data_IF_040884204055
#
_entry.id   IF_040884204055
#
_cell.length_a   1.000
_cell.length_b   1.000
_cell.length_c   1.000
_cell.angle_alpha   90.00
_cell.angle_beta   90.00
_cell.angle_gamma   90.00
#
_symmetry.space_group_name_H-M   'P 1'
#
loop_
_entity.id
_entity.type
_entity.pdbx_description
1 polymer ?
#
# COMPACT_ATOMS: atom_id res chain seq x y z
N UNK A 1 0.69 22.67 6.19
CA UNK A 1 -0.42 21.74 5.95
C UNK A 1 0.28 20.21 5.89
N UNK A 2 0.15 19.31 6.02
CA UNK A 2 0.72 17.72 6.32
C UNK A 2 0.48 17.34 4.82
N UNK A 3 1.45 17.42 4.03
CA UNK A 3 1.29 16.54 2.60
C UNK A 3 0.57 15.10 3.26
N UNK A 4 -0.08 14.76 3.23
CA UNK A 4 -1.06 13.65 3.31
C UNK A 4 -0.34 12.15 1.96
N UNK A 5 0.18 11.50 1.99
CA UNK A 5 0.11 10.40 1.15
C UNK A 5 -1.08 9.61 1.18
N UNK A 6 -1.61 9.74 -0.02
CA UNK A 6 -2.61 8.92 -0.33
C UNK A 6 -2.06 7.72 -1.23
N UNK A 7 -2.71 6.76 -0.96
CA UNK A 7 -2.94 5.36 -1.57
C UNK A 7 -4.50 4.84 -1.79
N UNK A 8 -3.96 4.30 -3.35
CA UNK A 8 -5.34 3.64 -3.72
C UNK A 8 -4.99 2.36 -4.12
N UNK A 9 -5.57 1.42 -4.20
CA UNK A 9 -5.66 0.16 -5.05
C UNK A 9 -6.79 0.03 -5.79
N UNK A 10 -6.94 -0.40 -7.09
CA UNK A 10 -7.84 -0.98 -7.92
C UNK A 10 -7.67 -2.13 -8.67
N UNK A 11 -8.67 -2.79 -8.53
CA UNK A 11 -8.63 -4.15 -9.42
C UNK A 11 -10.07 -4.04 -10.11
N UNK A 12 -10.61 -5.05 -11.11
CA UNK A 12 -11.40 -5.26 -12.01
C UNK A 12 -12.59 -6.48 -11.54
N UNK A 13 -12.10 -6.75 -10.01
CA UNK A 13 -12.78 -7.88 -9.65
C UNK A 13 -14.24 -6.83 -8.66
N UNK A 14 -15.43 -7.52 -8.35
CA UNK A 14 -16.28 -6.81 -7.89
C UNK A 14 -16.22 -7.08 -6.28
N UNK A 15 -16.61 -5.85 -5.64
CA UNK A 15 -16.57 -5.77 -4.26
C UNK A 15 -16.91 -7.17 -3.10
N UNK A 16 -17.62 -7.91 -3.86
CA UNK A 16 -18.52 -8.72 -2.45
C UNK A 16 -17.78 -10.35 -2.82
N UNK A 17 -16.87 -10.44 -4.11
CA UNK A 17 -15.98 -11.48 -4.45
C UNK A 17 -14.79 -11.07 -3.50
N UNK A 18 -14.33 -10.02 -3.56
CA UNK A 18 -13.31 -9.24 -3.57
C UNK A 18 -12.87 -9.17 -1.74
N UNK A 19 -14.31 -8.62 -1.00
CA UNK A 19 -14.17 -8.67 0.14
C UNK A 19 -13.92 -10.12 1.02
N UNK A 20 -14.58 -11.07 -0.04
CA UNK A 20 -14.91 -12.55 0.84
C UNK A 20 -13.00 -13.03 0.47
N UNK A 21 -13.02 -13.20 -0.48
CA UNK A 21 -11.36 -13.29 -0.69
C UNK A 21 -10.27 -12.61 -0.32
N UNK A 22 -10.20 -11.56 0.08
CA UNK A 22 -9.64 -11.03 1.25
C UNK A 22 -9.49 -10.97 2.54
N UNK A 23 -10.64 -11.53 3.00
CA UNK A 23 -10.83 -11.50 4.12
C UNK A 23 -10.40 -13.22 4.69
N UNK A 24 -10.62 -14.31 3.49
CA UNK A 24 -9.86 -15.51 3.70
C UNK A 24 -8.42 -15.87 3.22
N UNK A 25 -7.91 -14.70 2.81
CA UNK A 25 -6.88 -14.40 2.47
C UNK A 25 -5.79 -13.55 3.58
N UNK A 26 -6.30 -13.40 4.71
CA UNK A 26 -6.14 -12.19 5.58
C UNK A 26 -5.22 -10.87 5.12
N UNK A 27 -5.86 -10.30 4.29
CA UNK A 27 -5.17 -9.20 3.63
C UNK A 27 -5.69 -8.19 4.73
N UNK A 28 -5.02 -6.78 4.97
CA UNK A 28 -5.09 -6.09 6.04
C UNK A 28 -5.87 -4.83 5.86
N UNK A 29 -6.66 -4.45 6.82
CA UNK A 29 -7.71 -3.81 6.63
C UNK A 29 -7.84 -2.42 5.38
N UNK A 30 -8.72 -2.50 5.03
CA UNK A 30 -9.05 -1.38 3.74
C UNK A 30 -10.69 -0.98 3.78
N UNK A 31 -11.04 0.12 3.06
CA UNK A 31 -12.77 0.43 2.80
C UNK A 31 -12.76 0.33 1.26
N UNK A 32 -13.48 -0.75 0.85
CA UNK A 32 -13.76 -1.24 -0.44
C UNK A 32 -14.95 -0.39 -1.23
N UNK A 33 -14.89 0.10 -2.16
CA UNK A 33 -15.38 1.35 -3.02
C UNK A 33 -15.80 0.32 -4.56
N UNK A 34 -16.85 -0.13 -4.32
CA UNK A 34 -17.81 -0.34 -5.74
C UNK A 34 -17.83 0.22 -6.22
N UNK A 35 -17.32 -0.36 -8.23
CA UNK A 35 -17.25 1.26 -9.24
C UNK A 35 -17.52 0.49 -10.38
N UNK A 36 -17.85 0.61 -11.42
CA UNK A 36 -18.67 -0.13 -12.59
C UNK A 36 -17.32 -0.98 -12.99
N UNK A 37 -16.23 -0.38 -12.73
CA UNK A 37 -15.11 -1.40 -13.45
C UNK A 37 -14.33 -2.19 -12.39
N UNK A 38 -15.05 -2.55 -11.61
CA UNK A 38 -14.51 -3.50 -10.26
C UNK A 38 -14.89 -3.15 -9.05
N UNK A 39 -13.55 -2.56 -7.65
CA UNK A 39 -13.24 -2.45 -6.90
C UNK A 39 -12.21 -1.36 -6.72
N UNK A 40 -12.37 -0.67 -5.57
CA UNK A 40 -10.76 0.35 -5.41
C UNK A 40 -11.08 0.31 -3.80
N UNK A 41 -10.23 -0.06 -3.49
CA UNK A 41 -9.85 -0.43 -2.05
C UNK A 41 -8.79 0.99 -1.81
N UNK A 42 -9.34 1.61 -0.20
CA UNK A 42 -8.42 2.95 0.07
C UNK A 42 -7.76 1.80 1.91
N UNK A 43 -6.55 2.00 1.84
CA UNK A 43 -5.81 1.62 2.68
C UNK A 43 -5.49 2.52 3.52
N UNK A 44 -5.96 2.12 5.49
CA UNK A 44 -5.79 3.53 6.00
C UNK A 44 -4.70 4.07 5.91
N UNK A 45 -4.52 5.44 6.63
CA UNK A 45 -3.67 6.14 6.71
C UNK A 45 -2.34 6.61 6.57
N UNK A 46 -2.00 5.95 7.56
CA UNK A 46 -1.06 4.98 8.50
C UNK A 46 -0.37 3.97 7.80
N UNK A 47 -0.85 3.13 6.63
CA UNK A 47 -0.17 2.56 5.76
C UNK A 47 1.08 2.29 4.83
N UNK A 48 1.86 1.78 5.11
CA UNK A 48 3.61 1.63 4.53
C UNK A 48 3.55 1.20 3.48
N UNK A 49 3.98 1.78 2.14
CA UNK A 49 4.07 1.54 0.87
C UNK A 49 4.23 0.02 0.78
N UNK A 50 5.31 -0.83 1.54
CA UNK A 50 5.44 -2.16 1.16
C UNK A 50 3.77 -3.15 1.77
N UNK A 51 3.24 -2.41 2.88
CA UNK A 51 2.36 -3.31 3.11
C UNK A 51 1.20 -2.99 2.04
N UNK A 52 0.57 -1.91 1.46
CA UNK A 52 0.14 -1.52 0.45
C UNK A 52 0.45 -2.60 -1.05
N UNK A 53 1.84 -2.36 -0.65
CA UNK A 53 2.29 -3.78 -2.09
C UNK A 53 2.05 -4.87 -2.30
N UNK A 54 1.95 -5.52 -0.13
CA UNK A 54 2.07 -6.32 -0.22
C UNK A 54 0.31 -6.82 -0.14
N UNK A 55 -0.82 -6.00 0.02
CA UNK A 55 -1.73 -6.09 -0.37
C UNK A 55 -2.41 -5.94 -2.03
N UNK A 56 -2.32 -5.13 -2.54
CA UNK A 56 -1.83 -5.51 -3.79
C UNK A 56 -1.45 -6.74 -4.93
N UNK A 57 -0.35 -7.05 -4.03
CA UNK A 57 -0.02 -7.77 -4.73
C UNK A 57 -0.89 -10.04 -4.34
N UNK A 58 -1.36 -9.00 -3.07
CA UNK A 58 -2.64 -10.55 -2.58
C UNK A 58 -4.01 -10.54 -4.04
N UNK A 59 -4.29 -9.34 -3.90
CA UNK A 59 -5.51 -9.14 -4.54
C UNK A 59 -4.74 -9.26 -6.41
N UNK A 60 -4.08 -9.20 -6.80
CA UNK A 60 -3.59 -9.21 -8.32
C UNK A 60 -3.43 -10.71 -8.22
N UNK A 61 -3.55 -12.31 -6.84
CA UNK A 61 -3.50 -13.25 -7.03
C UNK A 61 -4.76 -13.36 -7.26
N UNK A 62 -5.57 -12.98 -6.75
CA UNK A 62 -7.15 -12.94 -6.64
C UNK A 62 -7.90 -13.07 -7.75
N UNK A 63 -7.36 -11.39 -8.30
CA UNK A 63 -7.98 -11.07 -9.44
C UNK A 63 -7.31 -10.84 -10.80
N UNK A 64 -6.25 -11.60 -11.09
CA UNK A 64 -5.73 -11.31 -12.46
C UNK A 64 -4.68 -10.10 -12.32
N UNK A 65 -5.01 -8.92 -11.67
CA UNK A 65 -4.27 -7.86 -11.69
C UNK A 65 -5.25 -6.53 -10.46
N UNK A 66 -4.04 -5.98 -10.16
CA UNK A 66 -4.24 -4.60 -9.38
C UNK A 66 -3.46 -3.96 -10.44
N UNK A 67 -3.98 -2.08 -9.67
CA UNK A 67 -3.18 -1.11 -9.90
C UNK A 67 -2.76 -0.59 -8.74
N UNK A 68 -1.90 -0.44 -7.77
CA UNK A 68 -1.40 0.59 -6.83
C UNK A 68 -1.42 2.09 -7.17
N UNK A 69 -2.06 3.45 -6.84
CA UNK A 69 -1.69 4.74 -6.79
C UNK A 69 -1.49 5.33 -6.07
N UNK A 70 -0.14 5.81 -5.73
CA UNK A 70 0.37 6.40 -3.93
C UNK A 70 0.67 7.85 -4.64
N UNK A 71 0.19 9.16 -4.08
CA UNK A 71 0.34 10.21 -4.13
C UNK A 71 0.33 11.30 -3.38
N UNK A 72 0.85 12.40 -3.69
CA UNK A 72 0.79 13.60 -2.72
C UNK A 72 0.77 14.84 -3.65
N UNK A 73 0.66 16.15 -3.38
CA UNK A 73 0.57 17.34 -3.67
C UNK A 73 1.66 17.37 -5.04
N UNK A 74 2.89 16.45 -4.88
CA UNK A 74 4.03 17.16 -5.49
C UNK A 74 4.45 16.14 -6.49
N UNK A 75 3.94 14.60 -6.16
CA UNK A 75 4.74 13.66 -6.80
C UNK A 75 3.09 12.23 -6.76
N UNK A 76 3.52 11.39 -8.15
CA UNK A 76 2.57 10.55 -8.15
C UNK A 76 3.38 9.09 -8.63
N UNK A 77 2.79 8.10 -8.12
CA UNK A 77 3.68 6.77 -8.37
C UNK A 77 2.76 5.85 -8.85
N UNK A 78 2.55 5.21 -10.05
CA UNK A 78 1.47 4.11 -9.94
C UNK A 78 2.31 2.98 -10.62
N UNK A 79 2.01 1.73 -9.79
CA UNK A 79 2.72 0.07 -10.19
C UNK A 79 1.06 -0.73 -10.56
N UNK A 80 1.71 -0.95 -11.54
CA UNK A 80 0.51 -2.17 -12.33
C UNK A 80 1.10 -3.16 -12.15
N UNK A 81 0.63 -4.54 -11.26
CA UNK A 81 0.61 -5.93 -10.90
C UNK A 81 -0.07 -6.32 -11.62
N UNK A 82 0.40 -7.44 -13.08
CA UNK A 82 -0.23 -8.46 -13.44
C UNK A 82 0.67 -9.27 -13.37
N UNK A 83 2.35 -9.32 -12.87
CA UNK A 83 2.91 -10.31 -12.42
C UNK A 83 3.41 -9.51 -10.67
N UNK A 84 4.09 -10.66 -10.44
CA UNK A 84 5.16 -10.68 -8.90
C UNK A 84 5.85 -9.04 -8.76
N UNK A 85 6.28 -8.55 -9.82
CA UNK A 85 6.67 -7.01 -9.29
C UNK A 85 6.22 -6.36 -10.82
N UNK A 86 5.10 -5.28 -9.95
CA UNK A 86 5.25 -4.03 -10.01
C UNK A 86 6.55 -2.53 -10.62
N UNK A 87 5.94 -2.52 -11.60
CA UNK A 87 6.95 -1.25 -12.08
C UNK A 87 6.01 0.11 -11.85
N UNK A 88 6.93 0.75 -11.21
CA UNK A 88 5.98 1.84 -10.87
C UNK A 88 6.06 3.30 -12.61
N UNK A 89 5.22 3.40 -12.83
CA UNK A 89 5.14 4.86 -13.28
C UNK A 89 5.04 6.07 -12.37
N UNK A 90 5.88 7.30 -12.88
CA UNK A 90 6.05 8.34 -12.19
C UNK A 90 5.71 9.47 -12.92
N UNK A 91 5.25 10.56 -11.46
CA UNK A 91 4.90 11.99 -12.01
C UNK A 91 5.50 12.67 -11.00
N UNK A 92 6.10 14.09 -11.39
CA UNK A 92 6.66 15.24 -10.42
C UNK A 92 7.89 15.07 -10.44
N UNK A 93 9.08 16.21 -9.98
CA UNK A 93 10.53 16.12 -9.74
C UNK A 93 11.03 14.99 -9.46
N UNK A 94 11.78 15.14 -9.71
CA UNK A 94 12.91 13.69 -8.91
C UNK A 94 12.87 13.82 -7.74
N UNK A 95 13.39 14.70 -7.08
CA UNK A 95 13.30 15.29 -6.10
C UNK A 95 11.69 14.62 -4.85
N UNK A 96 11.00 15.27 -5.75
CA UNK A 96 9.38 15.38 -5.20
C UNK A 96 8.88 13.47 -5.39
N UNK A 97 9.58 12.82 -6.28
CA UNK A 97 9.38 11.55 -6.28
C UNK A 97 9.96 10.64 -5.33
N UNK A 98 11.23 11.21 -5.04
CA UNK A 98 11.95 10.52 -3.62
C UNK A 98 11.71 10.68 -3.07
N UNK A 99 10.97 12.13 -2.28
CA UNK A 99 10.48 12.64 -1.13
C UNK A 99 9.44 11.67 -0.75
N UNK A 100 8.42 11.63 -1.81
CA UNK A 100 6.91 10.71 -1.90
C UNK A 100 7.48 9.52 -1.30
N UNK A 101 8.33 8.71 -2.01
CA UNK A 101 8.68 7.20 -1.74
C UNK A 101 8.72 7.24 -0.42
N UNK A 102 9.90 8.07 0.40
CA UNK A 102 10.32 7.73 1.45
C UNK A 102 9.38 8.45 3.01
N UNK A 103 8.46 9.14 2.25
CA UNK A 103 7.28 9.33 3.51
C UNK A 103 6.33 7.71 3.10
N UNK A 104 6.04 7.39 2.17
CA UNK A 104 5.14 6.21 1.74
C UNK A 104 5.57 5.32 2.41
N UNK A 105 7.13 4.87 2.33
CA UNK A 105 7.69 3.89 3.31
C UNK A 105 7.47 4.12 4.59
N UNK A 106 7.49 5.51 5.45
CA UNK A 106 7.91 5.58 6.29
C UNK A 106 9.11 5.65 6.99
N UNK A 107 10.32 5.82 5.72
CA UNK A 107 11.82 5.33 6.03
C UNK A 107 12.31 6.65 7.04
N UNK A 108 12.76 6.01 8.19
CA UNK A 108 13.83 6.25 8.72
C UNK A 108 14.92 6.93 8.61
N UNK A 109 15.62 7.73 9.17
CA UNK A 109 17.02 8.75 8.64
C UNK A 109 18.21 7.59 7.85
N UNK A 110 18.05 6.42 8.04
CA UNK A 110 19.36 5.86 7.12
C UNK A 110 18.50 5.17 5.66
N UNK A 111 17.05 5.19 6.01
CA UNK A 111 16.12 4.64 4.62
C UNK A 111 16.03 5.85 4.00
N UNK A 112 16.25 6.98 4.13
CA UNK A 112 16.10 8.29 3.37
C UNK A 112 17.56 8.52 2.76
N UNK A 113 18.45 7.87 3.23
CA UNK A 113 19.95 8.19 2.63
C UNK A 113 20.28 7.56 1.48
N UNK A 114 19.78 5.98 1.96
CA UNK A 114 19.63 4.83 0.58
C UNK A 114 19.01 5.03 -0.31
N UNK A 115 17.56 5.43 -0.18
CA UNK A 115 16.65 6.28 -1.37
C UNK A 115 17.28 7.21 -1.87
N UNK A 116 18.16 8.45 -1.69
CA UNK A 116 18.74 9.19 -2.44
C UNK A 116 20.13 8.39 -2.99
N UNK A 117 20.81 7.74 -2.47
CA UNK A 117 22.20 7.00 -2.89
C UNK A 117 21.86 6.24 -4.39
N UNK A 118 20.80 5.39 -4.06
CA UNK A 118 19.64 4.29 -5.20
C UNK A 118 18.93 5.27 -6.68
N UNK A 119 19.06 6.70 -6.35
CA UNK A 119 17.86 8.32 -6.88
C UNK A 119 19.06 7.72 -8.24
N UNK A 120 20.04 7.57 -8.50
CA UNK A 120 21.15 7.61 -9.68
C UNK A 120 20.60 6.99 -10.61
N UNK A 121 19.94 5.88 -10.23
CA UNK A 121 19.17 4.72 -11.31
C UNK A 121 18.02 5.29 -11.70
N UNK A 122 17.11 5.54 -11.63
CA UNK A 122 16.50 5.94 -11.91
C UNK A 122 15.98 6.93 -12.84
N UNK A 123 16.23 6.45 -13.96
CA UNK A 123 16.42 6.92 -15.25
C UNK A 123 15.43 7.73 -15.94
N UNK A 124 15.09 8.92 -16.45
CA UNK A 124 14.05 9.72 -16.49
C UNK A 124 13.62 9.30 -18.25
N UNK A 125 14.44 8.64 -19.04
CA UNK A 125 14.24 8.05 -19.94
C UNK A 125 13.28 6.61 -20.08
N UNK A 126 13.42 6.28 -19.06
CA UNK A 126 12.62 5.32 -18.83
C UNK A 126 11.26 4.68 -18.76
N UNK A 127 11.05 6.24 -17.84
CA UNK A 127 9.70 6.96 -17.55
C UNK A 127 8.94 6.78 -18.40
N UNK A 128 8.90 6.74 -19.42
CA UNK A 128 8.16 6.79 -20.72
C UNK A 128 7.81 5.46 -21.21
N UNK A 129 8.49 4.84 -21.30
CA UNK A 129 9.02 2.99 -21.72
C UNK A 129 8.01 2.45 -20.30
N UNK A 130 7.91 2.80 -19.22
CA UNK A 130 7.12 2.01 -18.22
C UNK A 130 5.59 2.47 -17.93
N UNK A 131 5.33 3.72 -18.42
CA UNK A 131 4.04 4.54 -19.26
C UNK A 131 3.22 3.61 -20.01
N UNK A 132 3.98 3.06 -21.10
CA UNK A 132 3.49 2.70 -22.31
C UNK A 132 3.30 1.41 -21.77
N UNK A 133 4.33 0.01 -20.93
CA UNK A 133 4.10 -0.82 -19.93
C UNK A 133 2.87 -0.61 -19.10
N UNK A 134 2.45 0.57 -18.54
CA UNK A 134 1.23 0.62 -17.57
C UNK A 134 -0.10 0.36 -18.62
N UNK A 135 0.16 1.52 -19.33
CA UNK A 135 -1.63 1.48 -20.13
C UNK A 135 -1.56 -0.02 -20.84
N UNK A 136 -0.45 -0.85 -21.50
CA UNK A 136 -0.78 -2.36 -21.88
C UNK A 136 -1.25 -2.69 -21.18
N UNK A 137 -0.58 -2.78 -19.89
CA UNK A 137 -0.91 -3.87 -18.96
C UNK A 137 -2.50 -3.55 -18.32
N UNK A 138 -2.75 -1.88 -17.92
CA UNK A 138 -3.75 -1.72 -17.89
C UNK A 138 -5.15 -2.03 -18.90
N UNK A 139 -4.88 -1.69 -19.94
CA UNK A 139 -5.91 -2.44 -21.29
C UNK A 139 -5.86 -3.87 -20.99
N UNK A 140 -4.99 -4.89 -20.81
CA UNK A 140 -4.61 -5.85 -21.07
C UNK A 140 -5.45 -6.73 -19.25
N UNK A 141 -5.49 -5.86 -18.48
CA UNK A 141 -6.67 -6.04 -17.34
C UNK A 141 -7.82 -5.75 -17.85
N UNK A 142 -8.24 -4.61 -18.06
CA UNK A 142 -9.20 -4.02 -18.39
C UNK A 142 -9.37 -4.07 -20.51
N UNK A 143 -9.73 -4.49 -20.56
CA UNK A 143 -9.79 -4.42 -22.01
C UNK A 143 -11.02 -3.50 -22.96
N UNK A 144 -11.96 -2.80 -22.04
CA UNK A 144 -12.68 -1.28 -22.16
C UNK A 144 -11.77 -0.09 -22.25
N UNK A 145 -10.58 -0.60 -21.09
CA UNK A 145 -9.80 0.83 -20.80
C UNK A 145 -9.34 1.61 -22.60
N UNK A 146 -9.18 2.82 -22.32
CA UNK A 146 -8.78 3.74 -23.30
C UNK A 146 -7.10 3.69 -23.18
N UNK A 147 -6.53 2.71 -23.88
CA UNK A 147 -5.09 2.46 -24.58
C UNK A 147 -4.48 4.68 -25.30
N UNK A 148 -5.83 4.80 -26.04
CA UNK A 148 -5.35 6.34 -26.69
C UNK A 148 -5.13 7.92 -25.69
N UNK A 149 -5.82 7.63 -24.91
CA UNK A 149 -6.22 8.88 -23.69
C UNK A 149 -5.21 9.04 -23.08
N UNK A 150 -4.26 8.13 -22.30
CA UNK A 150 -3.68 8.45 -21.43
C UNK A 150 -2.00 8.13 -22.14
N UNK A 151 -2.31 7.75 -23.47
CA UNK A 151 -0.93 8.10 -23.96
C UNK A 151 -0.86 9.19 -24.64
N UNK A 152 -1.95 10.47 -24.88
CA UNK A 152 -1.64 11.34 -25.51
C UNK A 152 -1.31 12.74 -24.23
N UNK A 153 -1.68 11.74 -23.15
CA UNK A 153 -1.57 12.73 -21.88
C UNK A 153 0.09 12.29 -20.99
N UNK A 154 0.61 11.10 -21.19
CA UNK A 154 2.08 10.91 -21.04
C UNK A 154 3.25 11.98 -21.05
N UNK A 155 3.60 13.04 -21.70
CA UNK A 155 3.56 14.21 -21.59
C UNK A 155 3.92 15.08 -20.65
N UNK A 156 2.85 15.27 -19.93
CA UNK A 156 3.01 15.71 -18.23
C UNK A 156 3.72 15.53 -17.31
N UNK A 157 5.24 15.54 -17.56
CA UNK A 157 5.86 14.70 -16.72
C UNK A 157 5.67 15.35 -15.15
N UNK A 158 5.98 16.50 -15.19
CA UNK A 158 5.72 17.66 -14.06
C UNK A 158 4.90 17.81 -13.22
N UNK A 159 3.26 18.33 -13.90
CA UNK A 159 2.53 18.00 -13.48
C UNK A 159 1.98 16.81 -12.44
N UNK A 160 2.36 16.95 -11.47
CA UNK A 160 2.22 15.73 -10.59
C UNK A 160 0.35 15.91 -9.88
N UNK A 161 0.05 17.33 -9.74
CA UNK A 161 -0.94 17.61 -9.63
C UNK A 161 -2.37 17.09 -10.33
N UNK A 162 -3.17 16.17 -9.70
CA UNK A 162 -4.16 15.39 -9.82
C UNK A 162 -3.65 14.56 -11.35
N UNK A 163 -2.37 13.97 -11.23
CA UNK A 163 -1.57 12.60 -12.18
C UNK A 163 -2.56 11.69 -12.20
N UNK A 164 -2.64 11.46 -11.10
CA UNK A 164 -3.77 10.16 -10.84
C UNK A 164 -5.17 10.08 -11.10
N UNK A 165 -6.01 10.98 -11.21
CA UNK A 165 -7.16 11.19 -11.17
C UNK A 165 -7.13 11.66 -12.82
N UNK A 166 -6.27 12.03 -13.08
CA UNK A 166 -6.32 12.39 -14.63
C UNK A 166 -5.61 11.01 -15.63
N UNK A 167 -4.88 10.25 -15.45
CA UNK A 167 -4.85 9.13 -15.40
C UNK A 167 -6.07 8.19 -16.27
N UNK A 168 -6.56 7.55 -14.52
CA UNK A 168 -7.63 6.81 -14.78
C UNK A 168 -9.16 7.58 -15.53
N UNK A 169 -8.73 9.08 -15.39
CA UNK A 169 -10.21 9.15 -16.36
C UNK A 169 -9.61 8.96 -17.98
N UNK A 170 -8.45 9.35 -18.26
CA UNK A 170 -7.67 9.20 -19.50
C UNK A 170 -7.60 7.73 -19.95
N UNK A 171 -7.88 6.70 -19.05
CA UNK A 171 -8.10 5.39 -19.42
C UNK A 171 -9.11 5.12 -19.30
N UNK A 172 -10.30 5.83 -19.23
CA UNK A 172 -11.48 5.46 -19.30
C UNK A 172 -12.62 4.94 -18.00
N UNK A 173 -11.88 5.18 -16.84
CA UNK A 173 -12.06 4.33 -15.27
C UNK A 173 -12.21 6.04 -14.74
N UNK A 174 -13.49 6.85 -15.14
CA UNK A 174 -14.02 8.20 -14.77
C UNK A 174 -14.56 7.68 -13.18
N UNK A 175 -15.14 6.17 -12.93
CA UNK A 175 -15.01 6.64 -10.88
C UNK A 175 -14.12 5.88 -10.53
N UNK A 176 -13.25 5.60 -11.20
CA UNK A 176 -11.95 5.58 -10.37
C UNK A 176 -11.16 6.79 -10.07
N UNK A 177 -11.34 7.23 -10.97
CA UNK A 177 -10.74 9.01 -10.80
C UNK A 177 -11.36 9.75 -10.09
N UNK A 178 -12.88 9.79 -9.47
CA UNK A 178 -13.64 10.02 -8.91
C UNK A 178 -13.25 9.32 -7.36
N UNK A 179 -13.42 8.02 -7.30
CA UNK A 179 -12.82 8.17 -6.11
C UNK A 179 -11.65 8.61 -5.37
N UNK A 180 -10.35 8.74 -6.41
CA UNK A 180 -8.90 9.30 -5.91
C UNK A 180 -9.40 10.80 -5.96
N UNK A 181 -9.91 11.67 -6.21
CA UNK A 181 -10.74 13.08 -6.00
C UNK A 181 -11.29 13.46 -4.85
N UNK A 182 -12.34 12.36 -4.33
CA UNK A 182 -12.86 12.18 -3.08
C UNK A 182 -11.95 12.16 -1.95
N UNK A 183 -11.24 11.07 -2.39
CA UNK A 183 -9.91 11.03 -1.61
C UNK A 183 -8.74 11.80 -1.08
N UNK A 184 -8.59 12.80 -2.36
CA UNK A 184 -8.07 13.91 -2.41
C UNK A 184 -8.86 15.23 -1.62
N UNK A 185 -9.88 14.88 -1.32
CA UNK A 185 -10.71 15.63 -0.26
C UNK A 185 -10.59 15.42 0.69
N UNK A 186 -10.45 14.31 1.49
CA UNK A 186 -10.64 13.73 2.52
C UNK A 186 -11.50 13.29 3.11
N UNK A 187 -12.43 12.90 1.53
CA UNK A 187 -13.91 12.25 2.58
C UNK A 187 -14.05 11.14 3.03
N UNK A 188 -13.34 10.57 2.92
CA UNK A 188 -12.93 8.56 2.97
C UNK A 188 -12.08 8.66 4.14
N UNK A 189 -11.31 9.92 4.89
CA UNK A 189 -10.63 9.77 6.32
C UNK A 189 -11.23 9.25 7.20
N UNK A 190 -12.54 9.63 7.74
CA UNK A 190 -13.09 9.45 8.65
C UNK A 190 -13.14 7.75 9.06
N UNK A 191 -13.89 7.36 8.15
CA UNK A 191 -13.91 5.82 7.78
C UNK A 191 -12.68 5.31 8.00
N UNK A 192 -11.78 5.94 7.05
CA UNK A 192 -10.55 5.25 7.12
C UNK A 192 -9.35 5.02 7.89
N UNK A 193 -9.57 6.15 9.00
CA UNK A 193 -8.55 6.38 10.81
C UNK A 193 -9.59 5.04 11.51
N UNK A 194 -10.53 5.23 10.93
CA UNK A 194 -11.42 3.85 12.11
C UNK A 194 -11.00 2.13 12.05
N UNK A 195 -10.37 2.43 10.53
CA UNK A 195 -9.55 0.99 10.09
C UNK A 195 -7.94 0.71 10.49
N UNK A 196 -7.63 1.97 10.95
CA UNK A 196 -6.35 1.75 11.85
C UNK A 196 -6.37 0.80 12.94
N UNK A 197 -5.11 -0.28 12.89
CA UNK A 197 -5.15 -1.41 13.84
C UNK A 197 -5.24 -0.73 15.06
N UNK A 198 -6.38 -1.11 16.13
CA UNK A 198 -5.81 -0.48 17.64
C UNK A 198 -4.54 -0.65 17.70
N UNK A 199 -3.69 0.47 18.41
CA UNK A 199 -2.43 0.75 18.64
C UNK A 199 -1.71 -0.71 19.43
N UNK A 200 -0.92 -0.94 18.62
CA UNK A 200 -0.44 -2.23 18.62
C UNK A 200 0.43 -2.65 20.10
N UNK A 201 -0.11 -3.65 20.38
CA UNK A 201 -0.16 -4.19 22.31
C UNK A 201 1.32 -3.94 22.07
N UNK A 202 2.25 -3.17 22.74
CA UNK A 202 3.64 -2.88 22.98
C UNK A 202 4.41 -3.54 23.58
N UNK A 203 3.63 -4.79 24.68
CA UNK A 203 4.20 -5.21 25.94
C UNK A 203 4.85 -6.72 25.45
N UNK A 204 4.56 -7.33 24.20
CA UNK A 204 5.59 -7.85 23.45
C UNK A 204 7.30 -7.75 23.11
N UNK A 205 7.15 -6.54 22.63
CA UNK A 205 8.62 -6.03 22.39
C UNK A 205 9.00 -5.22 23.56
N UNK A 206 7.98 -5.14 24.53
CA UNK A 206 8.67 -4.51 25.36
C UNK A 206 9.26 -5.50 26.68
N UNK A 207 8.88 -6.66 26.77
CA UNK A 207 9.23 -7.62 27.52
C UNK A 207 10.45 -8.35 26.28
N UNK A 208 10.90 -8.40 24.88
CA UNK A 208 11.80 -8.66 24.72
C UNK A 208 13.06 -8.86 24.77
N UNK A 209 13.39 -6.92 24.98
CA UNK A 209 14.73 -7.14 25.32
C UNK A 209 14.78 -7.14 27.04
N UNK A 210 14.10 -6.60 27.98
CA UNK A 210 14.52 -6.97 29.55
C UNK A 210 14.87 -8.92 29.19
N UNK A 211 14.30 -9.90 28.25
CA UNK A 211 14.59 -11.51 27.97
C UNK A 211 15.51 -11.49 27.39
N UNK A 212 15.83 -10.74 26.48
CA UNK A 212 17.84 -10.69 25.71
C UNK A 212 18.84 -10.63 26.71
N UNK A 213 18.61 -9.47 27.82
CA UNK A 213 19.33 -9.06 28.82
C UNK A 213 19.32 -10.34 29.58
N UNK A 214 18.26 -10.96 30.28
CA UNK A 214 18.73 -11.88 31.35
C UNK A 214 19.49 -13.22 30.47
N UNK A 215 19.07 -13.34 28.92
CA UNK A 215 19.92 -14.61 28.15
C UNK A 215 20.85 -14.06 28.44
N UNK A 216 21.91 -12.74 28.19
CA UNK A 216 22.88 -12.40 28.00
C UNK A 216 23.50 -12.33 29.13
N UNK A 217 22.65 -11.94 30.40
CA UNK A 217 23.29 -11.97 31.91
C UNK A 217 23.47 -13.84 32.41
N UNK A 218 22.60 -14.91 31.71
CA UNK A 218 22.53 -16.13 32.55
C UNK A 218 24.05 -16.90 31.41
N UNK A 219 24.14 -16.53 30.68
CA UNK A 219 25.40 -17.14 29.58
C UNK A 219 26.14 -16.34 30.07
N UNK A 220 26.55 -15.32 30.65
CA UNK A 220 27.63 -14.75 31.74
C UNK A 220 28.04 -15.84 33.00
N UNK A 221 26.65 -15.73 33.86
CA UNK A 221 27.03 -16.18 34.64
C UNK A 221 27.27 -17.59 34.93
N UNK A 222 26.59 -18.36 34.10
CA UNK A 222 27.09 -19.74 34.04
C UNK A 222 27.75 -20.69 32.69
N UNK A 223 29.27 -19.28 32.15
CA UNK A 223 29.55 -19.27 31.53
C UNK A 223 29.86 -20.78 30.14
N UNK A 224 28.49 -20.07 30.04
CA UNK A 224 27.78 -21.06 28.66
C UNK A 224 28.60 -20.65 27.63
N UNK A 225 28.95 -21.06 26.58
CA UNK A 225 29.30 -20.84 24.87
C UNK A 225 28.82 -20.33 24.74
N UNK A 226 29.20 -19.20 23.37
CA UNK A 226 28.52 -18.03 23.22
C UNK A 226 27.28 -18.98 22.10
N UNK A 227 28.18 -20.12 21.28
CA UNK A 227 27.58 -20.42 20.43
C UNK A 227 26.02 -20.84 20.64
N UNK A 228 26.15 -21.09 22.23
CA UNK A 228 24.56 -21.57 22.27
C UNK A 228 23.75 -20.54 22.91
N UNK A 229 23.90 -19.07 22.83
CA UNK A 229 23.75 -17.85 23.15
C UNK A 229 22.77 -17.36 21.80
N UNK A 230 23.68 -17.19 20.91
CA UNK A 230 23.40 -16.91 19.91
C UNK A 230 22.41 -18.04 19.09
N UNK A 231 22.01 -19.07 19.25
CA UNK A 231 21.18 -20.35 18.95
C UNK A 231 19.91 -19.74 19.66
N UNK A 232 19.82 -19.56 20.86
CA UNK A 232 18.96 -18.50 22.08
C UNK A 232 17.90 -18.25 21.26
N UNK A 233 18.99 -17.06 21.40
CA UNK A 233 18.91 -15.47 20.72
C UNK A 233 18.15 -15.62 19.18
N UNK A 234 18.45 -16.15 18.23
CA UNK A 234 18.32 -16.40 17.07
C UNK A 234 16.43 -17.46 17.24
N UNK A 235 16.59 -18.33 18.15
CA UNK A 235 15.56 -18.62 18.44
C UNK A 235 14.08 -17.91 19.00
N UNK A 236 14.22 -17.41 19.80
CA UNK A 236 14.00 -15.86 20.40
C UNK A 236 13.36 -14.39 19.84
N UNK A 237 14.17 -14.57 18.85
CA UNK A 237 13.58 -13.63 17.43
C UNK A 237 12.36 -14.21 16.65
N UNK A 238 13.22 -15.78 16.85
CA UNK A 238 11.86 -16.18 15.55
C UNK A 238 10.69 -16.48 16.15
N UNK A 239 10.33 -16.87 17.85
CA UNK A 239 9.73 -16.77 18.31
C UNK A 239 8.68 -15.39 17.94
N UNK A 240 9.22 -14.80 18.49
CA UNK A 240 9.00 -13.08 18.87
C UNK A 240 8.23 -12.64 16.95
N UNK A 241 8.86 -13.25 16.34
CA UNK A 241 8.26 -12.42 14.65
C UNK A 241 7.05 -13.87 14.44
N UNK A 242 7.02 -14.71 14.96
CA UNK A 242 6.26 -15.75 14.37
C UNK A 242 5.05 -15.12 15.61
N UNK A 243 4.41 -14.70 17.09
CA UNK A 243 3.85 -14.61 17.67
C UNK A 243 3.25 -13.31 16.78
N UNK A 244 4.08 -12.02 17.08
CA UNK A 244 4.03 -10.66 16.15
C UNK A 244 3.04 -10.90 14.98
N UNK A 245 3.32 -12.09 14.42
CA UNK A 245 2.44 -12.51 13.15
C UNK A 245 1.48 -13.03 13.13
N UNK A 246 1.39 -13.80 14.19
CA UNK A 246 0.23 -14.50 14.56
C UNK A 246 -1.14 -13.76 15.29
N UNK A 247 -0.31 -12.38 15.94
CA UNK A 247 -1.45 -11.80 16.77
C UNK A 247 -1.91 -10.46 15.60
N UNK A 248 -1.25 -10.83 15.11
CA UNK A 248 -1.92 -9.73 13.52
C UNK A 248 -2.53 -10.20 12.94
N UNK A 249 -2.54 -11.68 12.44
CA UNK A 249 -3.66 -12.46 11.58
C UNK A 249 -4.89 -12.48 12.58
N UNK A 250 -4.62 -12.83 13.84
CA UNK A 250 -6.16 -12.96 14.93
C UNK A 250 -6.59 -11.57 14.95
N UNK A 251 -6.24 -10.49 14.73
CA UNK A 251 -6.77 -9.15 15.01
C UNK A 251 -7.68 -9.51 13.89
N UNK A 252 -7.01 -9.62 12.62
CA UNK A 252 -7.77 -9.64 11.36
C UNK A 252 -9.07 -10.22 11.15
N UNK A 253 -8.45 -11.60 11.97
CA UNK A 253 -9.75 -12.77 11.59
C UNK A 253 -10.89 -12.73 12.26
N UNK A 254 -10.77 -12.55 13.71
CA UNK A 254 -12.09 -12.33 14.56
C UNK A 254 -12.70 -10.91 14.39
N UNK A 255 -12.12 -10.31 14.05
CA UNK A 255 -13.47 -8.80 13.90
C UNK A 255 -14.39 -9.32 12.56
N UNK A 256 -15.67 -8.78 12.08
CA UNK A 256 -16.55 -8.73 11.09
C UNK A 256 -16.19 -8.34 10.23
N UNK A 257 -16.19 -9.52 8.84
CA UNK A 257 -15.80 -8.88 7.33
C UNK A 257 -15.87 -7.44 7.20
N UNK A 258 -17.06 -6.96 7.95
CA UNK A 258 -17.67 -5.59 7.34
C UNK A 258 -16.72 -4.06 8.00
N UNK A 259 -16.28 -4.96 9.58
CA UNK A 259 -15.77 -3.93 9.90
C UNK A 259 -14.15 -3.81 9.90
N UNK A 260 -13.57 -4.54 8.90
CA UNK A 260 -12.15 -4.84 8.83
C UNK A 260 -12.21 -4.37 7.52
N UNK A 261 -13.47 -4.69 6.28
CA UNK A 261 -13.40 -4.18 4.68
C UNK A 261 -14.65 -3.53 4.69
N UNK A 262 -15.07 -2.49 5.15
CA UNK A 262 -16.16 -2.02 5.20
C UNK A 262 -16.55 -1.76 3.80
N UNK A 263 -17.40 -1.94 2.92
CA UNK A 263 -18.08 -1.00 1.87
C UNK A 263 -18.58 0.35 1.83
N UNK A 264 -18.04 1.11 0.82
CA UNK A 264 -18.49 2.25 0.93
C UNK A 264 -19.32 2.64 -0.79
N UNK A 265 -20.33 2.60 -0.88
CA UNK A 265 -20.97 3.07 -2.51
C UNK A 265 -20.63 4.09 -2.54
N UNK A 266 -20.06 4.68 -3.87
CA UNK A 266 -19.90 5.88 -4.70
C UNK A 266 -21.46 6.04 -4.76
N UNK A 267 -22.07 7.45 -3.96
CA UNK A 267 -23.36 7.82 -4.71
C UNK A 267 -22.86 9.29 -4.84
N UNK A 268 -23.64 9.68 -5.32
CA UNK A 268 -23.06 11.20 -5.58
C UNK A 268 -23.88 11.64 -4.44
N UNK A 269 -22.80 11.99 -3.29
CA UNK A 269 -23.37 12.82 -2.22
C UNK A 269 -24.03 12.86 -1.08
N UNK A 270 -24.06 10.86 -0.51
CA UNK A 270 -24.58 10.33 0.38
C UNK A 270 -23.26 10.26 1.47
N UNK A 271 -22.61 11.17 2.16
CA UNK A 271 -21.92 10.63 3.03
C UNK A 271 -22.54 9.29 3.91
N UNK A 272 -21.40 8.58 4.56
CA UNK A 272 -21.81 7.62 5.60
C UNK A 272 -22.50 8.84 7.12
N UNK A 273 -24.01 8.24 7.23
CA UNK A 273 -24.68 9.21 8.23
C UNK A 273 -24.56 8.03 9.56
N UNK A 274 -23.52 8.53 10.47
CA UNK A 274 -23.17 8.34 12.06
C UNK A 274 -22.62 6.51 12.13
#
# INVERSE_FOLDING_TARGET
>A
MMLRVRMLIWTPLNAAELQKAMHSGNVGPAALVPVQSGTVLLPPPGTKLSEAAYMTNRVRKIAGGAALAVWNDSAALLYLFTTTLGRATMWGSREAVLALSAEAKQSGPAGRLFDRSTAGLVNLREKEKWQHDAIDKLTALWPPASRKGPLERIRDFHNAHQAIPDFFRAAGLPEVAQVAELTEEGRADGVLQSLEPPRTQMWPLAAFLPLMVLTALATLLFSIPAVVYYLISAVLVALLATALVVLRRQLVRKKAINTVLPVIPVTQGAAPTD
#
